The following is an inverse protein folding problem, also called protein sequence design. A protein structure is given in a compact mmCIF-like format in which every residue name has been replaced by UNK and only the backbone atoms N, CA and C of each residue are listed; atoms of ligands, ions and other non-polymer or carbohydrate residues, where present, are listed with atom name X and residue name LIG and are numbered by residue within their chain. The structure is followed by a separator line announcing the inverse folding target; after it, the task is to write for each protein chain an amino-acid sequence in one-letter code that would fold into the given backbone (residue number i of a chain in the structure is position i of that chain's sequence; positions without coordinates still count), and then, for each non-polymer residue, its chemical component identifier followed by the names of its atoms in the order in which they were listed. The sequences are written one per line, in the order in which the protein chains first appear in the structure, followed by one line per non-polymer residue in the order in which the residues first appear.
data_IF_122691886134
#
_entry.id   IF_122691886134
#
_cell.length_a   1.000
_cell.length_b   1.000
_cell.length_c   1.000
_cell.angle_alpha   90.00
_cell.angle_beta   90.00
_cell.angle_gamma   90.00
#
_symmetry.space_group_name_H-M   'P 1'
#
loop_
_entity.id
_entity.type
_entity.pdbx_description
1 polymer ?
#
# COMPACT_ATOMS: atom_id res chain seq x y z
N UNK A 1 -12.77 -7.05 -16.81
CA UNK A 1 -11.46 -5.73 -16.11
C UNK A 1 -11.82 -5.31 -15.16
N UNK A 2 -11.48 -5.43 -13.97
CA UNK A 2 -11.57 -4.09 -12.99
C UNK A 2 -11.14 -2.50 -13.26
N UNK A 3 -12.41 -1.96 -13.08
CA UNK A 3 -12.83 -0.67 -13.80
C UNK A 3 -11.25 -0.15 -12.54
N UNK A 4 -9.98 0.91 -12.78
CA UNK A 4 -9.01 1.47 -12.09
C UNK A 4 -9.79 2.92 -11.74
N UNK A 5 -9.67 3.33 -10.53
CA UNK A 5 -10.45 4.51 -9.98
C UNK A 5 -9.03 5.03 -10.23
N UNK A 6 -9.36 6.78 -10.38
CA UNK A 6 -8.46 7.98 -10.30
C UNK A 6 -8.84 8.37 -9.39
N UNK A 7 -7.18 8.61 -7.96
CA UNK A 7 -7.21 9.10 -6.81
C UNK A 7 -6.28 10.09 -7.11
N UNK A 8 -6.50 11.50 -6.26
CA UNK A 8 -5.60 12.35 -6.05
C UNK A 8 -5.02 12.80 -4.89
N UNK A 9 -3.91 12.49 -4.96
CA UNK A 9 -2.76 12.33 -3.57
C UNK A 9 -1.67 13.68 -3.50
N UNK A 10 -1.59 13.35 -2.13
CA UNK A 10 -1.04 14.58 -1.46
C UNK A 10 0.18 14.13 -1.33
N UNK A 11 2.00 14.37 -1.38
CA UNK A 11 2.96 13.71 -1.30
C UNK A 11 3.84 15.16 -0.97
N UNK A 12 4.74 14.74 -0.04
CA UNK A 12 5.99 15.88 0.21
C UNK A 12 6.69 15.90 -1.51
N UNK A 13 7.01 17.33 -1.87
CA UNK A 13 7.38 17.51 -3.11
C UNK A 13 8.96 16.83 -3.28
N UNK A 14 9.67 16.71 -1.84
CA UNK A 14 11.06 16.30 -2.24
C UNK A 14 11.09 14.94 -2.00
N UNK A 15 10.14 14.05 -1.27
CA UNK A 15 9.87 12.56 -1.39
C UNK A 15 9.52 12.26 -2.85
N UNK A 16 8.34 13.20 -3.25
CA UNK A 16 7.90 12.62 -4.14
C UNK A 16 9.20 12.78 -5.57
N UNK A 17 9.55 13.76 -5.61
CA UNK A 17 10.75 13.77 -6.83
C UNK A 17 12.00 12.80 -6.46
N UNK A 18 12.49 12.50 -5.39
CA UNK A 18 13.50 11.41 -5.12
C UNK A 18 13.13 10.12 -5.38
N UNK A 19 11.91 9.74 -5.00
CA UNK A 19 10.91 8.71 -5.27
C UNK A 19 10.96 8.24 -7.11
N UNK A 20 11.01 9.67 -7.76
CA UNK A 20 10.87 9.38 -9.39
C UNK A 20 11.97 8.93 -9.68
N UNK A 21 12.75 10.00 -9.22
CA UNK A 21 14.43 9.88 -9.66
C UNK A 21 15.17 8.35 -9.73
N UNK A 22 14.59 7.45 -8.65
CA UNK A 22 14.78 6.16 -8.34
C UNK A 22 14.11 5.37 -9.01
N UNK A 23 12.61 5.65 -9.24
CA UNK A 23 11.54 4.88 -9.56
C UNK A 23 11.66 4.67 -11.07
N UNK A 24 12.19 6.02 -11.81
CA UNK A 24 12.51 6.26 -13.38
C UNK A 24 13.92 5.24 -13.42
N UNK A 25 14.15 5.08 -12.93
CA UNK A 25 15.37 4.15 -13.39
C UNK A 25 15.43 2.50 -13.21
N UNK A 26 13.98 1.96 -12.64
CA UNK A 26 13.86 1.13 -12.32
C UNK A 26 12.78 0.48 -13.61
N UNK A 27 12.49 1.74 -13.85
CA UNK A 27 11.13 1.54 -15.08
C UNK A 27 9.59 1.24 -14.41
N UNK A 28 10.27 1.58 -13.01
CA UNK A 28 8.52 1.92 -11.86
C UNK A 28 7.62 3.15 -12.28
N UNK A 29 6.49 2.68 -12.74
CA UNK A 29 5.02 3.74 -12.28
C UNK A 29 4.81 3.86 -10.50
N UNK A 30 4.92 5.38 -10.39
CA UNK A 30 4.06 5.88 -9.23
C UNK A 30 2.70 4.83 -8.97
N UNK A 31 1.79 5.03 -9.93
CA UNK A 31 0.56 3.97 -9.35
C UNK A 31 0.62 2.78 -9.42
N UNK A 32 1.50 1.99 -10.08
CA UNK A 32 1.97 0.88 -9.46
C UNK A 32 2.23 0.44 -8.05
N UNK A 33 3.69 1.38 -7.84
CA UNK A 33 3.83 1.16 -6.76
C UNK A 33 2.69 1.47 -5.64
N UNK A 34 2.42 2.91 -5.50
CA UNK A 34 1.42 3.09 -4.58
C UNK A 34 0.55 1.61 -4.53
N UNK A 35 0.12 1.41 -6.14
CA UNK A 35 -1.10 0.19 -5.83
C UNK A 35 -0.34 -0.81 -4.58
N UNK A 36 0.86 -1.94 -4.86
CA UNK A 36 1.62 -2.55 -4.15
C UNK A 36 1.71 -2.47 -2.81
N UNK A 37 1.92 -0.99 -2.24
CA UNK A 37 1.87 -0.43 -1.15
C UNK A 37 0.47 -0.19 -0.16
N UNK A 38 -0.36 0.09 -0.83
CA UNK A 38 -1.77 -0.25 -0.83
C UNK A 38 -2.63 -1.45 0.04
N UNK A 39 -1.78 -2.74 -1.28
CA UNK A 39 -2.01 -4.16 -1.11
C UNK A 39 -1.11 -4.77 0.48
N UNK A 40 0.21 -4.02 0.36
CA UNK A 40 1.08 -4.99 1.49
C UNK A 40 0.21 -4.11 2.81
N UNK A 41 -0.15 -2.68 3.16
CA UNK A 41 -0.51 -2.39 4.32
C UNK A 41 -2.70 -3.58 4.70
N UNK A 42 -3.06 -3.45 3.35
CA UNK A 42 -4.34 -4.54 3.79
C UNK A 42 -4.13 -5.84 4.10
N UNK A 43 -2.92 -6.42 3.60
CA UNK A 43 -3.01 -7.62 4.07
C UNK A 43 -1.89 -7.78 5.66
N UNK A 44 -0.95 -6.86 5.68
CA UNK A 44 -0.76 -6.76 7.39
C UNK A 44 -1.91 -6.23 8.28
N UNK A 45 -2.50 -5.74 7.65
CA UNK A 45 -4.25 -5.56 8.78
C UNK A 45 -4.74 -6.86 8.98
N UNK A 46 -4.87 -7.32 7.87
CA UNK A 46 -5.47 -8.75 7.88
C UNK A 46 -5.23 -9.40 9.00
N UNK A 47 -3.98 -9.69 8.45
CA UNK A 47 -3.79 -10.87 10.01
C UNK A 47 -3.21 -10.56 11.21
N UNK A 48 -3.31 -9.31 11.40
CA UNK A 48 -3.51 -8.24 12.46
C UNK A 48 -5.21 -8.69 12.81
N UNK A 49 -5.83 -8.08 12.41
CA UNK A 49 -6.95 -8.75 12.47
C UNK A 49 -7.51 -10.48 12.86
N UNK A 50 -7.02 -10.98 12.46
CA UNK A 50 -7.28 -12.62 12.47
C UNK A 50 -6.40 -12.76 13.54
N UNK A 51 -5.23 -12.20 14.44
CA UNK A 51 -4.59 -12.89 15.19
C UNK A 51 -5.20 -12.62 16.50
N UNK A 52 -5.95 -10.97 16.55
CA UNK A 52 -7.08 -10.30 17.52
C UNK A 52 -8.09 -11.11 17.82
N UNK A 53 -8.46 -11.99 16.90
CA UNK A 53 -10.07 -12.76 17.02
C UNK A 53 -9.29 -14.17 17.68
N UNK A 54 -8.25 -14.55 17.02
CA UNK A 54 -7.89 -15.93 17.79
C UNK A 54 -7.44 -16.00 18.73
N UNK A 55 -7.10 -14.85 19.24
CA UNK A 55 -6.95 -14.61 21.18
C UNK A 55 -8.10 -14.38 21.91
N UNK A 56 -9.54 -13.76 21.23
CA UNK A 56 -10.27 -13.35 21.82
C UNK A 56 -11.24 -14.75 22.08
N UNK A 57 -10.90 -15.65 20.60
CA UNK A 57 -12.26 -17.15 20.66
C UNK A 57 -10.88 -17.87 21.66
N UNK A 58 -9.69 -17.88 21.84
CA UNK A 58 -8.88 -18.72 22.93
C UNK A 58 -9.13 -18.13 24.52
N UNK A 59 -9.57 -16.94 24.49
CA UNK A 59 -9.76 -16.68 25.75
C UNK A 59 -11.46 -17.10 26.26
N UNK A 60 -12.13 -17.88 26.06
CA UNK A 60 -13.71 -18.41 26.26
C UNK A 60 -13.76 -19.75 26.07
#
# INVERSE_FOLDING_TARGET
MAAMTRHNISLDPKVYEEFCHYAGLKGIKVSTWVNIKMKEFIEDEKMLEEIKKKRLEGTR
#
